data_IF_912014165331
#
_entry.id   IF_912014165331
#
_cell.length_a   1.000
_cell.length_b   1.000
_cell.length_c   1.000
_cell.angle_alpha   90.00
_cell.angle_beta   90.00
_cell.angle_gamma   90.00
#
_symmetry.space_group_name_H-M   'P 1'
#
loop_
_entity.id
_entity.type
_entity.pdbx_description
1 polymer ?
#
# COMPACT_ATOMS: atom_id res chain seq x y z
N UNK A 1 -20.54 -27.39 -12.41
CA UNK A 1 -20.74 -26.03 -12.12
C UNK A 1 -20.41 -25.74 -10.60
N UNK A 2 -20.23 -24.29 -10.58
CA UNK A 2 -19.49 -23.71 -9.56
C UNK A 2 -20.60 -23.92 -8.24
N UNK A 3 -21.49 -24.12 -8.35
CA UNK A 3 -22.98 -23.95 -7.43
C UNK A 3 -23.54 -25.22 -6.89
N UNK A 4 -22.94 -26.68 -7.48
CA UNK A 4 -22.60 -27.28 -6.89
C UNK A 4 -22.15 -27.63 -5.82
N UNK A 5 -21.06 -26.53 -5.91
CA UNK A 5 -19.73 -26.85 -5.03
C UNK A 5 -19.68 -25.73 -3.58
N UNK A 6 -20.58 -25.58 -3.45
CA UNK A 6 -20.89 -24.53 -2.00
C UNK A 6 -19.77 -23.21 -2.08
N UNK A 7 -19.37 -22.99 -3.65
CA UNK A 7 -18.12 -22.04 -3.36
C UNK A 7 -18.87 -20.26 -3.37
N UNK A 8 -18.47 -19.45 -2.94
CA UNK A 8 -18.87 -18.33 -2.23
C UNK A 8 -18.02 -17.24 -3.21
N UNK A 9 -19.12 -16.30 -3.66
CA UNK A 9 -18.29 -15.32 -3.91
C UNK A 9 -18.74 -14.03 -3.17
N UNK A 10 -17.19 -13.46 -2.73
CA UNK A 10 -17.63 -12.00 -2.12
C UNK A 10 -16.78 -11.06 -2.38
N UNK A 11 -17.39 -9.42 -2.17
CA UNK A 11 -16.93 -8.67 -2.46
C UNK A 11 -16.38 -7.89 -1.11
N UNK A 12 -15.08 -7.22 -1.10
CA UNK A 12 -15.10 -6.64 0.35
C UNK A 12 -13.99 -5.20 0.00
N UNK A 13 -14.75 -4.27 0.76
CA UNK A 13 -13.99 -3.03 0.32
C UNK A 13 -13.67 -2.81 2.11
N UNK A 14 -12.51 -1.88 1.94
CA UNK A 14 -11.51 -1.26 3.08
C UNK A 14 -12.13 -1.82 4.76
N UNK A 15 -11.66 -2.34 5.24
CA UNK A 15 -11.93 -2.82 6.62
C UNK A 15 -12.29 -1.33 7.62
N UNK A 16 -12.81 -2.04 8.71
CA UNK A 16 -12.83 -1.31 9.76
C UNK A 16 -11.57 -0.81 10.67
N UNK A 17 -11.24 0.52 11.41
CA UNK A 17 -10.20 0.87 11.88
C UNK A 17 -9.67 -0.47 12.95
N UNK A 18 -10.41 -0.97 13.65
CA UNK A 18 -10.22 -1.85 14.37
C UNK A 18 -9.93 -2.85 14.03
N UNK A 19 -10.20 -3.43 12.71
CA UNK A 19 -9.54 -4.53 11.98
C UNK A 19 -7.85 -4.38 11.42
N UNK A 20 -8.42 -2.93 10.70
CA UNK A 20 -6.53 -2.23 10.53
C UNK A 20 -5.73 -2.55 11.59
N UNK A 21 -5.95 -1.98 12.71
CA UNK A 21 -5.30 -2.33 13.80
C UNK A 21 -4.65 -3.22 14.21
N UNK A 22 -5.66 -4.72 14.47
CA UNK A 22 -5.16 -5.76 14.20
C UNK A 22 -4.38 -6.34 13.21
N UNK A 23 -4.60 -5.62 11.72
CA UNK A 23 -3.59 -5.83 10.93
C UNK A 23 -2.18 -6.01 10.78
N UNK A 24 -2.36 -3.94 11.31
CA UNK A 24 -0.80 -3.45 11.75
C UNK A 24 0.07 -4.25 12.77
N UNK A 25 -0.47 -4.43 13.80
CA UNK A 25 -0.01 -5.53 14.83
C UNK A 25 0.72 -6.74 14.35
N UNK A 26 -0.50 -7.62 13.70
CA UNK A 26 0.31 -8.74 12.96
C UNK A 26 1.18 -8.80 11.89
N UNK A 27 1.53 -7.64 11.22
CA UNK A 27 2.46 -7.02 10.53
C UNK A 27 3.92 -7.10 10.88
N UNK A 28 3.42 -6.14 12.22
CA UNK A 28 4.67 -5.79 13.14
C UNK A 28 5.25 -7.24 13.73
N UNK A 29 4.30 -7.92 14.48
CA UNK A 29 5.09 -9.01 15.43
C UNK A 29 5.68 -10.36 14.11
N UNK A 30 4.82 -10.08 13.09
CA UNK A 30 5.75 -10.65 11.67
C UNK A 30 6.43 -10.34 10.91
N UNK A 31 7.05 -9.43 10.95
CA UNK A 31 7.77 -9.22 10.35
C UNK A 31 7.87 -8.48 8.73
N UNK A 32 6.18 -8.69 8.55
CA UNK A 32 5.56 -8.29 7.17
C UNK A 32 6.03 -6.82 6.32
N UNK A 33 6.30 -6.86 5.09
CA UNK A 33 6.40 -5.47 4.45
C UNK A 33 6.00 -5.54 3.60
N UNK A 34 6.06 -4.31 3.02
CA UNK A 34 5.13 -4.27 1.75
C UNK A 34 6.61 -3.85 0.90
N UNK A 35 6.89 -4.69 -0.47
CA UNK A 35 7.92 -3.58 -1.44
C UNK A 35 7.30 -2.67 -1.67
N UNK A 36 8.60 -1.65 -1.62
CA UNK A 36 8.37 -0.10 -1.72
C UNK A 36 9.34 0.38 -2.84
N UNK A 37 9.45 1.35 -3.53
CA UNK A 37 9.79 2.28 -4.39
C UNK A 37 9.69 3.72 -3.82
N UNK A 38 10.82 4.08 -3.11
CA UNK A 38 10.77 5.31 -2.71
C UNK A 38 10.53 6.48 -4.00
N UNK A 39 9.76 7.92 -3.36
CA UNK A 39 10.05 9.00 -4.12
C UNK A 39 10.01 9.98 -3.21
N UNK A 40 10.58 11.14 -3.13
CA UNK A 40 10.56 12.38 -2.78
C UNK A 40 9.43 12.70 -3.09
N UNK A 41 8.76 13.23 -2.60
CA UNK A 41 7.12 14.34 -1.85
C UNK A 41 7.44 15.67 -1.81
N UNK A 42 8.67 16.57 -1.97
CA UNK A 42 9.15 17.69 -2.09
C UNK A 42 9.28 18.00 -3.89
N UNK A 43 9.95 16.79 -4.08
CA UNK A 43 9.82 17.13 -5.67
C UNK A 43 9.01 17.23 -6.33
N UNK A 44 8.62 17.76 -7.21
CA UNK A 44 7.14 17.39 -8.19
C UNK A 44 7.22 16.90 -9.41
N UNK A 45 8.46 16.78 -9.59
CA UNK A 45 9.53 15.87 -11.10
C UNK A 45 9.13 14.86 -10.22
N UNK A 46 9.50 14.32 -8.92
CA UNK A 46 9.56 12.87 -8.46
C UNK A 46 8.29 12.07 -8.08
N UNK A 47 7.43 13.26 -7.28
CA UNK A 47 5.78 13.08 -7.93
C UNK A 47 5.37 12.31 -9.10
N UNK A 48 5.33 13.16 -9.87
CA UNK A 48 4.80 12.79 -12.00
C UNK A 48 5.36 11.83 -11.91
N UNK A 49 7.03 11.61 -11.77
CA UNK A 49 7.50 10.27 -12.14
C UNK A 49 6.77 8.86 -11.69
N UNK A 50 6.49 9.01 -10.15
CA UNK A 50 5.88 8.08 -9.41
C UNK A 50 4.68 7.84 -10.23
N UNK A 51 4.10 8.79 -10.45
CA UNK A 51 2.33 8.70 -11.13
C UNK A 51 2.61 8.22 -12.63
N UNK A 52 3.53 8.32 -13.51
CA UNK A 52 3.80 7.39 -14.57
C UNK A 52 4.06 6.22 -14.37
N UNK A 53 4.81 5.85 -13.88
CA UNK A 53 5.27 4.81 -13.31
C UNK A 53 4.36 3.72 -12.44
N UNK A 54 3.71 4.09 -11.90
CA UNK A 54 2.20 3.36 -11.70
C UNK A 54 1.83 3.19 -13.13
N UNK A 55 0.96 3.62 -14.02
CA UNK A 55 0.55 4.08 -14.87
C UNK A 55 0.71 2.91 -16.13
N UNK A 56 2.20 3.05 -15.74
CA UNK A 56 3.17 1.96 -16.90
C UNK A 56 3.36 0.41 -16.22
N UNK A 57 3.28 0.69 -14.71
CA UNK A 57 3.45 -0.62 -14.21
C UNK A 57 4.70 -0.94 -13.95
N UNK A 58 5.40 -0.08 -14.16
CA UNK A 58 7.19 -0.56 -13.75
C UNK A 58 7.38 -0.23 -12.54
N UNK A 59 6.40 0.49 -11.24
CA UNK A 59 6.72 0.30 -10.01
C UNK A 59 6.88 -1.05 -9.67
N UNK A 60 7.20 -1.81 -8.17
CA UNK A 60 7.25 -2.75 -7.70
C UNK A 60 6.77 -2.63 -6.80
N UNK A 61 5.44 -3.07 -6.87
CA UNK A 61 4.11 -3.14 -6.38
C UNK A 61 3.65 -1.88 -5.93
N UNK A 62 4.22 -0.68 -4.68
CA UNK A 62 4.01 0.43 -4.56
C UNK A 62 4.66 1.30 -4.54
N UNK A 63 4.29 2.59 -5.11
CA UNK A 63 5.09 3.92 -4.78
C UNK A 63 4.80 4.80 -3.27
N UNK A 64 6.27 4.69 -2.91
CA UNK A 64 5.92 5.17 -1.58
C UNK A 64 6.67 6.62 -1.71
N UNK A 65 5.78 8.27 -1.33
CA UNK A 65 6.04 9.31 -1.26
C UNK A 65 6.59 9.63 0.14
N UNK A 66 8.05 10.05 0.37
CA UNK A 66 8.35 9.97 1.20
C UNK A 66 8.75 11.78 1.81
N UNK A 67 8.07 11.95 2.92
CA UNK A 67 8.30 13.71 3.32
C UNK A 67 9.66 13.75 3.70
N UNK A 68 10.15 14.60 3.73
CA UNK A 68 11.55 14.92 4.09
C UNK A 68 11.81 14.42 5.98
N UNK A 69 12.52 13.73 6.28
CA UNK A 69 13.07 13.35 7.61
C UNK A 69 12.81 14.55 8.56
N UNK A 70 13.24 15.80 8.40
CA UNK A 70 13.14 17.21 9.13
C UNK A 70 11.88 17.87 9.29
N UNK A 71 10.67 16.96 8.59
CA UNK A 71 9.39 17.55 9.41
C UNK A 71 8.44 16.93 10.31
N UNK A 72 8.86 15.25 10.71
CA UNK A 72 8.30 14.79 11.50
C UNK A 72 9.13 15.12 12.82
N UNK A 73 9.80 15.85 13.22
CA UNK A 73 10.49 16.18 14.23
C UNK A 73 9.78 17.69 14.74
N UNK A 74 8.50 17.13 15.23
CA UNK A 74 7.71 18.03 16.00
C UNK A 74 7.31 17.63 16.99
#
# INVERSE_FOLDING_TARGET
MLINKGLRIQGSLVASREDLAKMLQFCADKGVRPATSNFSLTSTEEVNQAMESLQRNTVRYKALLVADENLLKL
#
